data_IF_062638682066
#
_entry.id   IF_062638682066
#
_cell.length_a   1.000
_cell.length_b   1.000
_cell.length_c   1.000
_cell.angle_alpha   90.00
_cell.angle_beta   90.00
_cell.angle_gamma   90.00
#
_symmetry.space_group_name_H-M   'P 1'
#
loop_
_entity.id
_entity.type
_entity.pdbx_description
1 polymer ?
#
# COMPACT_ATOMS: atom_id res chain seq x y z
N UNK A 1 8.24 16.36 2.22
CA UNK A 1 7.40 15.24 3.10
C UNK A 1 8.39 14.45 3.37
N UNK A 2 8.31 13.50 4.12
CA UNK A 2 8.74 12.29 4.63
C UNK A 2 8.14 11.32 5.00
N UNK A 3 6.81 10.52 4.16
CA UNK A 3 6.29 9.41 4.38
C UNK A 3 6.73 8.23 4.58
N UNK A 4 5.69 7.28 5.41
CA UNK A 4 6.29 5.98 5.82
C UNK A 4 5.81 5.17 4.19
N UNK A 5 6.90 4.42 4.41
CA UNK A 5 7.26 3.36 2.91
C UNK A 5 7.06 2.02 3.05
N UNK A 6 6.33 1.56 2.18
CA UNK A 6 6.18 -0.03 2.01
C UNK A 6 7.83 -0.29 0.85
N UNK A 7 8.56 -1.17 1.83
CA UNK A 7 9.66 -0.94 0.72
C UNK A 7 9.16 -2.76 0.54
N UNK A 8 9.76 -3.46 0.95
CA UNK A 8 9.06 -5.02 0.53
C UNK A 8 7.53 -5.30 0.68
N UNK A 9 7.09 -6.46 0.35
CA UNK A 9 5.94 -7.20 0.60
C UNK A 9 5.70 -8.29 0.04
N UNK A 10 5.97 -9.40 1.15
CA UNK A 10 6.19 -10.72 0.58
C UNK A 10 5.55 -11.74 1.22
N UNK A 11 4.94 -12.37 0.45
CA UNK A 11 4.12 -13.46 0.85
C UNK A 11 4.39 -14.74 0.21
N UNK A 12 4.88 -16.23 0.59
CA UNK A 12 5.09 -16.95 0.07
C UNK A 12 3.99 -17.62 -0.79
N UNK A 13 4.51 -18.14 -2.04
CA UNK A 13 3.40 -18.32 -2.90
C UNK A 13 2.53 -19.81 -2.62
N UNK A 14 3.15 -21.03 -1.82
CA UNK A 14 1.55 -21.46 -0.51
C UNK A 14 0.39 -20.79 -0.56
N UNK A 15 1.08 -19.70 0.24
CA UNK A 15 -0.26 -19.01 0.75
C UNK A 15 -0.52 -17.37 0.63
N UNK A 16 0.14 -17.38 -0.94
CA UNK A 16 -0.91 -16.09 -1.48
C UNK A 16 -2.51 -16.47 -1.84
N UNK A 17 -2.93 -14.86 -1.74
CA UNK A 17 -4.62 -15.19 -1.65
C UNK A 17 -4.88 -16.43 -0.80
N UNK A 18 -4.69 -16.56 0.56
CA UNK A 18 -5.43 -16.70 1.74
C UNK A 18 -5.43 -16.16 2.66
N UNK A 19 -5.27 -14.64 2.44
CA UNK A 19 -5.73 -13.41 3.33
C UNK A 19 -3.99 -13.10 4.54
N UNK A 20 -3.49 -13.52 4.28
CA UNK A 20 -1.80 -14.02 4.82
C UNK A 20 -1.48 -12.32 5.00
N UNK A 21 -1.52 -11.93 3.65
CA UNK A 21 -1.20 -10.34 3.19
C UNK A 21 -1.67 -9.48 3.89
N UNK A 22 -2.95 -9.90 3.58
CA UNK A 22 -4.18 -8.62 4.00
C UNK A 22 -3.94 -8.39 5.74
N UNK A 23 -3.70 -9.60 6.84
CA UNK A 23 -2.95 -9.79 7.84
C UNK A 23 -2.09 -8.97 8.45
N UNK A 24 -1.39 -9.37 7.82
CA UNK A 24 0.45 -8.35 8.18
C UNK A 24 0.06 -7.19 7.84
N UNK A 25 -0.74 -6.89 6.74
CA UNK A 25 -0.90 -4.90 6.08
C UNK A 25 -1.53 -4.58 7.33
N UNK A 26 -2.74 -5.02 7.43
CA UNK A 26 -3.75 -4.55 8.42
C UNK A 26 -2.78 -4.22 10.06
N UNK A 27 -2.43 -5.38 10.62
CA UNK A 27 -1.28 -5.00 11.39
C UNK A 27 -0.51 -3.85 11.62
N UNK A 28 0.40 -3.87 10.16
CA UNK A 28 1.57 -2.60 10.14
C UNK A 28 0.30 -1.54 10.49
N UNK A 29 -0.75 -1.18 9.68
CA UNK A 29 -1.42 0.04 9.55
C UNK A 29 -2.12 0.37 10.91
N UNK A 30 -2.29 -0.69 12.04
CA UNK A 30 -3.10 -0.46 13.32
C UNK A 30 -1.75 0.17 14.26
N UNK A 31 -0.83 -0.69 13.93
CA UNK A 31 0.46 -0.17 14.62
C UNK A 31 1.33 0.91 14.58
N UNK A 32 0.86 1.60 13.29
CA UNK A 32 1.81 2.50 13.27
C UNK A 32 0.24 4.07 12.61
N UNK A 33 -0.92 3.64 13.23
CA UNK A 33 -1.53 4.22 13.25
C UNK A 33 -2.45 5.26 12.02
N UNK A 34 -1.56 4.85 10.75
CA UNK A 34 -1.99 5.32 9.68
C UNK A 34 -3.29 4.28 8.43
N UNK A 35 -3.18 5.05 7.25
CA UNK A 35 -4.50 4.39 6.48
C UNK A 35 -3.51 3.71 5.11
N UNK A 36 -3.94 3.19 4.30
CA UNK A 36 -3.44 2.60 3.52
C UNK A 36 -2.99 3.82 2.34
N UNK A 37 -3.83 5.11 2.25
CA UNK A 37 -3.39 6.58 1.29
C UNK A 37 -2.34 6.97 1.83
N UNK A 38 -2.47 6.69 2.94
CA UNK A 38 -0.58 7.49 4.04
C UNK A 38 0.65 7.19 3.61
N UNK A 39 0.61 5.90 3.02
CA UNK A 39 2.21 5.25 2.66
C UNK A 39 2.50 5.33 1.21
N UNK A 40 3.77 5.57 0.59
CA UNK A 40 4.02 5.69 -0.32
C UNK A 40 4.67 4.21 -0.45
N UNK A 41 4.65 3.80 -1.45
CA UNK A 41 5.22 2.04 -2.62
C UNK A 41 6.63 2.39 -3.16
N UNK A 42 7.46 1.74 -2.83
CA UNK A 42 8.54 1.62 -3.70
C UNK A 42 8.39 0.31 -4.82
N UNK A 43 8.28 1.31 -6.04
CA UNK A 43 7.51 0.38 -7.17
C UNK A 43 7.13 -1.01 -6.72
N UNK A 44 5.77 -0.87 -6.66
CA UNK A 44 5.11 -1.63 -6.09
C UNK A 44 4.87 -2.76 -7.56
N UNK A 45 4.75 -4.16 -7.44
CA UNK A 45 4.36 -5.21 -8.18
C UNK A 45 3.30 -5.42 -8.65
N UNK A 46 2.84 -5.70 -9.61
CA UNK A 46 1.16 -5.84 -10.42
C UNK A 46 0.58 -6.34 -9.36
N UNK A 47 0.60 -7.44 -8.49
CA UNK A 47 0.21 -7.90 -7.62
C UNK A 47 0.13 -7.43 -6.47
N UNK A 48 0.71 -6.24 -6.24
CA UNK A 48 0.41 -5.09 -5.03
C UNK A 48 -0.36 -4.30 -5.59
N UNK A 49 -0.25 -3.77 -6.22
CA UNK A 49 -1.66 -2.98 -7.60
C UNK A 49 -2.96 -3.25 -7.20
N UNK A 50 -2.75 -4.96 -7.44
CA UNK A 50 -4.20 -5.41 -7.72
C UNK A 50 -4.91 -5.70 -5.63
N UNK A 51 -3.64 -5.71 -5.32
CA UNK A 51 -4.04 -5.94 -3.17
C UNK A 51 -4.41 -4.64 -3.10
N UNK A 52 -3.97 -3.38 -3.58
CA UNK A 52 -4.31 -2.12 -2.96
C UNK A 52 -6.01 -1.99 -3.41
N UNK A 53 -5.82 -2.34 -4.53
CA UNK A 53 -6.99 -1.96 -5.03
C UNK A 53 -8.68 -2.58 -4.20
N UNK A 54 -7.77 -3.69 -3.99
CA UNK A 54 -9.19 -4.75 -3.80
C UNK A 54 -9.66 -4.46 -2.35
N UNK A 55 -8.47 -3.95 -1.43
CA UNK A 55 -8.35 -4.05 0.10
C UNK A 55 -8.51 -2.12 0.68
N UNK A 56 -8.52 -1.53 -0.12
CA UNK A 56 -8.21 -0.12 0.17
C UNK A 56 -8.05 0.92 -0.68
N UNK A 57 -9.21 0.39 -2.08
CA UNK A 57 -9.73 1.18 -2.68
C UNK A 57 -8.60 2.20 -3.77
N UNK A 58 -7.08 2.00 -3.37
CA UNK A 58 -6.38 2.88 -4.17
C UNK A 58 -6.46 2.60 -5.20
N UNK A 59 -6.32 3.57 -6.39
CA UNK A 59 -6.53 3.02 -8.05
C UNK A 59 -6.21 4.51 -8.34
N UNK A 60 -6.23 5.26 -8.21
CA UNK A 60 -5.65 6.92 -8.81
C UNK A 60 -4.44 7.27 -8.31
N UNK A 61 -2.83 7.36 -8.82
CA UNK A 61 -2.17 7.65 -8.55
C UNK A 61 -1.14 8.58 -9.87
N UNK A 62 -0.14 9.26 -9.96
CA UNK A 62 0.77 10.28 -10.53
C UNK A 62 1.93 9.30 -10.76
N UNK A 63 2.18 8.83 -11.79
CA UNK A 63 3.38 8.67 -11.95
C UNK A 63 4.61 9.74 -11.49
N UNK A 64 5.86 9.26 -10.51
CA UNK A 64 6.89 10.07 -10.03
C UNK A 64 8.09 9.65 -10.29
N UNK A 65 9.47 10.67 -11.03
CA UNK A 65 10.19 10.21 -11.14
C UNK A 65 11.45 8.94 -10.33
N UNK A 66 10.67 9.43 -8.99
CA UNK A 66 11.74 8.79 -7.99
C UNK A 66 11.40 7.39 -7.91
N UNK A 67 10.59 6.59 -8.57
CA UNK A 67 9.62 5.54 -8.88
C UNK A 67 9.06 4.83 -7.07
N UNK A 68 8.77 5.95 -6.38
CA UNK A 68 7.87 5.61 -5.34
C UNK A 68 6.33 6.22 -6.47
N UNK A 69 4.99 5.74 -5.81
CA UNK A 69 3.73 5.61 -5.74
C UNK A 69 3.12 6.00 -4.48
N UNK A 70 2.41 7.03 -4.91
CA UNK A 70 2.02 8.15 -3.54
C UNK A 70 0.57 8.07 -4.70
N UNK A 71 -0.43 7.38 -3.89
CA UNK A 71 -2.17 7.54 -4.21
C UNK A 71 -2.64 9.23 -3.89
N UNK A 72 -3.57 9.41 -4.91
CA UNK A 72 -3.87 10.97 -5.24
C UNK A 72 -4.62 11.02 -3.22
N UNK A 73 -5.44 10.03 -2.96
CA UNK A 73 -5.62 10.09 -1.51
C UNK A 73 -5.02 10.44 -0.81
N UNK A 74 -3.59 10.09 -0.80
CA UNK A 74 -3.06 10.65 0.12
C UNK A 74 -3.00 12.40 0.51
N UNK A 75 -3.35 13.07 -0.54
CA UNK A 75 -3.25 14.81 -0.22
C UNK A 75 -4.90 15.11 0.47
N UNK A 76 -5.61 14.18 -0.04
CA UNK A 76 -7.16 14.59 0.63
C UNK A 76 -7.40 14.71 2.45
N UNK A 77 -7.96 15.83 2.67
CA UNK A 77 -8.45 15.28 3.95
C UNK A 77 -8.95 14.32 4.34
N UNK A 78 -8.14 14.07 5.32
CA UNK A 78 -9.04 12.72 6.15
C UNK A 78 -10.37 12.82 6.23
N UNK A 79 -11.52 11.96 5.84
CA UNK A 79 -13.09 12.15 6.32
C UNK A 79 -13.19 11.77 7.54
#
# INVERSE_FOLDING_TARGET
MDPLCVLDFYVDEAWQHCGVGLQLFQHLLKEKNITPAQLAYDRPSPKLFAFLKKHADLTKYFPQPNHFVIFDAYFLPCP
#
